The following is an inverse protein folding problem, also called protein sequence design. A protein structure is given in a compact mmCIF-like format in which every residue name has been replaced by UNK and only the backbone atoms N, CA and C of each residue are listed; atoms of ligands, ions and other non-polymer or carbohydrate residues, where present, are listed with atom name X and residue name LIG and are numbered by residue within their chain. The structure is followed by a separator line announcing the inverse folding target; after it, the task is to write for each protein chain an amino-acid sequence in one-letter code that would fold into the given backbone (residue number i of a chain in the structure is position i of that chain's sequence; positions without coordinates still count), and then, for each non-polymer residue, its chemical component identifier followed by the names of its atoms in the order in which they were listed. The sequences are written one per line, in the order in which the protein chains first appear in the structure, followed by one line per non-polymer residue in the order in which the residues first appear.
data_IF_950316628683
#
_entry.id   IF_950316628683
#
_cell.length_a   1.000
_cell.length_b   1.000
_cell.length_c   1.000
_cell.angle_alpha   90.00
_cell.angle_beta   90.00
_cell.angle_gamma   90.00
#
_symmetry.space_group_name_H-M   'P 1'
#
loop_
_entity.id
_entity.type
_entity.pdbx_description
1 polymer ?
#
# COMPACT_ATOMS: atom_id res chain seq x y z
N UNK A 1 -6.04 12.27 22.21
CA UNK A 1 -4.69 11.81 21.83
C UNK A 1 -3.54 11.16 22.89
N UNK A 2 -3.75 9.98 23.07
CA UNK A 2 -2.57 9.34 24.02
C UNK A 2 -1.41 10.03 22.92
N UNK A 3 -0.36 10.54 23.98
CA UNK A 3 0.73 10.97 23.53
C UNK A 3 0.94 9.62 23.35
N UNK A 4 1.73 8.58 22.01
CA UNK A 4 1.91 7.33 22.02
C UNK A 4 3.59 7.69 23.19
N UNK A 5 3.69 6.30 24.09
CA UNK A 5 5.41 6.61 24.43
C UNK A 5 6.25 6.30 23.63
N UNK A 6 7.02 7.53 24.16
CA UNK A 6 8.70 7.97 22.98
C UNK A 6 9.37 6.70 24.21
N UNK A 7 9.97 5.42 23.20
CA UNK A 7 10.66 5.29 24.02
C UNK A 7 11.78 4.94 24.33
N UNK A 8 12.43 5.69 23.36
CA UNK A 8 13.86 6.32 23.18
C UNK A 8 13.68 7.67 22.29
N UNK A 9 15.16 8.64 22.24
CA UNK A 9 15.28 9.62 21.73
C UNK A 9 16.51 9.26 21.10
N UNK A 10 16.80 9.79 19.71
CA UNK A 10 18.16 9.34 18.93
C UNK A 10 18.06 10.52 18.24
N UNK A 11 18.91 11.37 19.02
CA UNK A 11 19.41 13.24 19.00
C UNK A 11 17.40 13.71 19.58
N UNK A 12 16.99 15.14 18.32
CA UNK A 12 15.93 15.43 18.30
C UNK A 12 14.97 14.04 17.75
N UNK A 13 14.88 13.39 17.43
CA UNK A 13 13.85 12.20 17.06
C UNK A 13 13.21 11.91 18.03
N UNK A 14 12.16 11.70 18.65
CA UNK A 14 11.44 10.40 19.54
C UNK A 14 11.20 9.31 18.85
N UNK A 15 11.63 8.36 19.15
CA UNK A 15 11.63 6.74 18.66
C UNK A 15 9.90 6.17 19.37
N UNK A 16 9.12 6.31 18.80
CA UNK A 16 7.75 5.47 19.81
C UNK A 16 7.47 3.94 19.12
N UNK A 17 6.80 3.55 19.80
CA UNK A 17 6.44 1.99 19.49
C UNK A 17 5.98 1.92 18.49
N UNK A 18 5.09 2.47 17.89
CA UNK A 18 4.82 2.52 16.45
C UNK A 18 5.89 2.06 15.00
N UNK A 19 7.32 3.13 15.61
CA UNK A 19 8.28 2.92 14.79
C UNK A 19 9.05 1.50 14.75
N UNK A 20 9.00 1.04 16.24
CA UNK A 20 9.80 -0.09 16.40
C UNK A 20 8.78 -0.89 15.83
N UNK A 21 7.72 -0.70 16.06
CA UNK A 21 6.64 -2.36 15.49
C UNK A 21 7.15 -2.23 14.01
N UNK A 22 7.19 -0.87 13.45
CA UNK A 22 7.29 -1.24 11.54
C UNK A 22 8.52 -1.24 11.24
N UNK A 23 9.77 -1.42 12.06
CA UNK A 23 11.13 -1.97 11.71
C UNK A 23 11.39 -3.38 11.81
N UNK A 24 10.25 -3.76 13.00
CA UNK A 24 10.44 -5.00 13.25
C UNK A 24 9.61 -6.16 12.07
N UNK A 25 8.60 -5.42 11.68
CA UNK A 25 7.91 -6.20 10.96
C UNK A 25 8.64 -5.77 9.14
N UNK A 26 9.58 -4.55 9.06
CA UNK A 26 10.33 -5.01 7.80
C UNK A 26 11.63 -5.92 7.64
N UNK A 27 12.17 -5.71 8.89
CA UNK A 27 12.91 -6.70 9.31
C UNK A 27 12.67 -8.27 9.22
N UNK A 28 11.18 -9.01 9.91
CA UNK A 28 10.84 -9.85 9.61
C UNK A 28 10.26 -10.23 7.95
N UNK A 29 9.82 -9.32 7.38
CA UNK A 29 9.85 -9.15 5.74
C UNK A 29 10.70 -9.42 4.97
N UNK A 30 12.00 -8.85 5.37
CA UNK A 30 13.29 -9.10 5.06
C UNK A 30 13.79 -10.16 4.96
N UNK A 31 13.88 -10.54 6.43
CA UNK A 31 14.47 -11.98 6.61
C UNK A 31 13.87 -13.26 6.20
N UNK A 32 12.51 -13.02 6.33
CA UNK A 32 11.58 -13.97 5.55
C UNK A 32 11.44 -14.04 4.37
N UNK A 33 11.65 -13.34 3.47
CA UNK A 33 12.23 -13.24 2.00
C UNK A 33 13.38 -13.71 1.92
N UNK A 34 14.43 -13.08 2.60
CA UNK A 34 15.71 -13.97 2.38
C UNK A 34 15.64 -15.86 2.62
N UNK A 35 15.02 -16.28 3.45
CA UNK A 35 15.49 -17.86 4.28
C UNK A 35 14.20 -17.82 2.73
N UNK A 36 12.95 -17.66 2.36
CA UNK A 36 12.11 -18.70 1.27
C UNK A 36 13.02 -18.38 0.38
N UNK A 37 13.68 -17.46 -0.34
CA UNK A 37 14.50 -17.37 -1.46
C UNK A 37 15.87 -18.31 -1.53
N UNK A 38 15.98 -18.17 -0.56
CA UNK A 38 17.52 -19.85 -0.43
C UNK A 38 17.12 -21.33 0.04
N UNK A 39 15.42 -21.34 -0.07
CA UNK A 39 15.01 -22.21 -0.05
C UNK A 39 13.85 -23.18 -1.36
N UNK A 40 14.53 -21.94 -2.04
CA UNK A 40 13.37 -22.28 -3.45
C UNK A 40 14.60 -23.60 -4.67
N UNK A 41 13.82 -24.65 -4.84
CA UNK A 41 13.96 -25.48 -5.54
C UNK A 41 13.44 -25.53 -7.22
N UNK A 42 14.10 -25.68 -7.97
CA UNK A 42 13.23 -25.46 -9.45
C UNK A 42 13.24 -27.03 -9.43
N UNK A 43 13.78 -28.36 -9.08
CA UNK A 43 13.05 -29.43 -9.22
C UNK A 43 11.63 -30.23 -8.92
N UNK A 44 11.59 -29.89 -7.49
CA UNK A 44 10.39 -30.08 -6.76
C UNK A 44 10.00 -28.95 -5.37
N UNK A 45 9.44 -28.27 -6.08
CA UNK A 45 8.31 -26.94 -5.06
C UNK A 45 8.10 -27.57 -3.96
N UNK A 46 8.29 -26.86 -2.77
CA UNK A 46 7.25 -27.12 -1.83
C UNK A 46 6.06 -26.70 -2.22
N UNK A 47 5.29 -27.51 -0.98
CA UNK A 47 3.75 -26.61 -0.87
C UNK A 47 3.91 -25.21 -0.53
N UNK A 48 4.78 -24.80 0.52
CA UNK A 48 5.19 -23.40 0.41
C UNK A 48 5.86 -22.32 -0.58
N UNK A 49 6.32 -22.74 -1.10
CA UNK A 49 6.85 -22.27 -2.69
C UNK A 49 5.94 -22.24 -3.55
N UNK A 50 4.94 -23.49 -3.88
CA UNK A 50 3.70 -23.03 -4.32
C UNK A 50 3.10 -22.14 -4.52
N UNK A 51 2.74 -21.91 -2.82
CA UNK A 51 1.73 -20.81 -2.39
C UNK A 51 2.46 -19.51 -2.88
N UNK A 52 3.87 -19.28 -2.59
CA UNK A 52 3.96 -17.69 -2.71
C UNK A 52 4.45 -17.58 -4.19
N UNK A 53 4.56 -18.80 -4.70
CA UNK A 53 4.38 -18.41 -6.48
C UNK A 53 3.07 -17.96 -7.04
N UNK A 54 1.88 -18.80 -6.71
CA UNK A 54 0.57 -18.59 -6.74
C UNK A 54 0.63 -17.07 -6.27
N UNK A 55 1.01 -16.79 -5.10
CA UNK A 55 0.40 -15.22 -4.90
C UNK A 55 1.48 -14.50 -5.55
N UNK A 56 2.39 -14.50 -6.01
CA UNK A 56 2.98 -13.48 -6.52
C UNK A 56 2.17 -12.95 -8.16
N UNK A 57 1.85 -14.66 -8.76
CA UNK A 57 1.41 -14.72 -10.08
C UNK A 57 0.21 -13.72 -9.77
N UNK A 58 -0.75 -14.20 -8.64
CA UNK A 58 -1.66 -13.46 -8.81
C UNK A 58 -1.87 -12.39 -8.68
N UNK A 59 -1.10 -11.40 -7.96
CA UNK A 59 -0.48 -9.80 -7.70
C UNK A 59 -0.11 -9.59 -9.15
N UNK A 60 0.65 -10.02 -9.82
CA UNK A 60 1.45 -9.91 -11.53
C UNK A 60 0.26 -9.72 -12.12
N UNK A 61 -0.62 -10.89 -12.30
CA UNK A 61 -2.09 -10.64 -13.61
C UNK A 61 -2.81 -9.17 -12.93
N UNK A 62 -3.06 -8.82 -11.87
CA UNK A 62 -3.26 -7.91 -11.33
C UNK A 62 -2.70 -6.98 -11.69
N UNK A 63 -1.73 -6.25 -11.78
CA UNK A 63 -0.76 -5.79 -12.29
C UNK A 63 -0.98 -5.34 -14.13
N UNK A 64 -0.97 -7.20 -14.74
CA UNK A 64 -1.16 -6.69 -16.09
C UNK A 64 -2.34 -6.30 -16.58
N UNK A 65 -3.76 -6.49 -15.45
CA UNK A 65 -5.22 -6.19 -15.63
C UNK A 65 -4.93 -4.89 -15.89
N UNK A 66 -4.24 -4.06 -15.27
CA UNK A 66 -4.20 -2.31 -15.72
C UNK A 66 -3.56 -1.88 -15.95
N UNK A 67 -2.37 -2.42 -16.26
CA UNK A 67 -0.84 -2.29 -16.95
C UNK A 67 0.09 -3.32 -18.06
N UNK A 68 -0.88 -3.18 -18.69
CA UNK A 68 -0.48 -4.70 -19.79
C UNK A 68 1.59 -4.25 -19.91
N UNK A 69 2.20 -5.56 -19.79
CA UNK A 69 3.40 -5.45 -20.04
C UNK A 69 4.37 -4.41 -19.59
N UNK A 70 3.83 -4.20 -18.17
CA UNK A 70 4.21 -3.50 -17.21
C UNK A 70 4.26 -4.34 -16.02
N UNK A 71 4.04 -5.51 -15.59
CA UNK A 71 3.66 -6.68 -14.56
C UNK A 71 5.14 -6.29 -13.64
N UNK A 72 6.42 -6.65 -14.33
CA UNK A 72 7.96 -7.04 -13.75
C UNK A 72 8.11 -5.71 -13.03
N UNK A 73 7.70 -4.70 -13.87
CA UNK A 73 8.85 -3.54 -13.16
C UNK A 73 7.69 -2.88 -11.85
N UNK A 74 6.11 -3.26 -11.76
CA UNK A 74 5.66 -2.58 -10.43
C UNK A 74 5.71 -3.85 -9.56
N UNK A 75 5.55 -5.04 -9.65
CA UNK A 75 5.59 -6.34 -9.14
C UNK A 75 6.12 -5.90 -7.56
N UNK A 76 7.37 -5.68 -7.91
CA UNK A 76 7.93 -5.36 -6.93
C UNK A 76 7.84 -4.71 -5.78
N UNK A 77 7.37 -3.74 -6.18
CA UNK A 77 6.85 -2.11 -5.23
C UNK A 77 5.07 -2.22 -4.88
N UNK A 78 4.55 -2.68 -5.58
CA UNK A 78 3.37 -3.35 -5.21
C UNK A 78 2.98 -4.27 -4.59
N UNK A 79 3.60 -5.25 -4.83
CA UNK A 79 3.81 -6.63 -3.53
C UNK A 79 4.39 -6.59 -2.96
N UNK A 80 4.95 -6.02 -2.53
CA UNK A 80 5.73 -5.28 -1.32
C UNK A 80 5.22 -4.67 -0.49
N UNK A 81 4.46 -3.44 -0.94
CA UNK A 81 3.27 -2.57 -0.22
C UNK A 81 1.65 -3.38 0.03
N UNK A 82 1.63 -4.33 -0.60
CA UNK A 82 0.44 -4.98 -0.45
C UNK A 82 0.64 -6.12 1.11
N UNK A 83 2.18 -6.69 1.07
CA UNK A 83 2.45 -7.73 2.17
C UNK A 83 2.83 -6.76 3.44
N UNK A 84 3.24 -5.63 2.76
CA UNK A 84 3.55 -4.76 3.85
C UNK A 84 2.10 -4.05 4.77
N UNK A 85 0.84 -3.78 4.02
CA UNK A 85 0.21 -3.34 4.49
C UNK A 85 -0.47 -4.26 5.14
N UNK A 86 -0.76 -5.65 4.73
CA UNK A 86 -1.34 -6.78 4.96
C UNK A 86 -0.70 -7.19 6.55
N UNK A 87 0.63 -7.35 6.55
CA UNK A 87 0.96 -7.94 7.74
C UNK A 87 1.15 -6.87 8.89
N UNK A 88 1.33 -5.34 8.27
CA UNK A 88 1.07 -4.12 9.29
C UNK A 88 -0.42 -4.57 10.03
N UNK A 89 -1.57 -4.23 9.35
CA UNK A 89 -2.79 -4.92 9.74
C UNK A 89 -3.19 -5.56 10.34
N UNK A 90 -2.43 -7.10 10.28
CA UNK A 90 -2.72 -8.15 10.82
C UNK A 90 -1.85 -7.94 12.21
N UNK A 91 -0.48 -7.11 12.43
CA UNK A 91 -0.35 -7.46 14.06
C UNK A 91 -1.15 -7.01 14.98
N UNK A 92 -2.46 -5.96 14.87
CA UNK A 92 -3.43 -5.36 15.67
C UNK A 92 -4.06 -6.91 16.43
N UNK A 93 -3.96 -7.92 15.52
CA UNK A 93 -4.71 -8.69 16.01
C UNK A 93 -3.96 -9.45 17.51
N UNK A 94 -2.50 -9.28 17.36
CA UNK A 94 -1.82 -10.04 18.84
C UNK A 94 -1.84 -9.43 19.59
N UNK A 95 -2.37 -9.64 20.72
CA UNK A 95 -2.83 -8.71 22.39
C UNK A 95 -1.17 -8.23 22.91
N UNK A 96 -2.09 -7.18 22.87
CA UNK A 96 -0.21 -5.89 23.44
C UNK A 96 0.42 -5.68 22.02
N UNK A 97 -0.02 -5.43 20.48
CA UNK A 97 1.11 -4.96 19.87
C UNK A 97 -0.30 -4.17 19.13
N UNK A 98 -0.11 -2.91 19.06
CA UNK A 98 -1.16 -2.02 18.04
C UNK A 98 -0.65 -1.80 16.63
N UNK A 99 -1.77 -2.26 16.07
CA UNK A 99 -1.12 -2.41 14.19
C UNK A 99 -0.50 -0.82 14.07
N UNK A 100 0.41 -0.49 12.83
CA UNK A 100 1.41 0.48 12.82
C UNK A 100 0.62 1.13 12.05
N UNK A 101 -0.35 0.86 11.03
CA UNK A 101 -1.28 1.49 10.48
C UNK A 101 -2.82 1.90 11.13
N UNK A 102 -3.13 1.82 12.48
CA UNK A 102 -3.52 2.59 13.43
C UNK A 102 -2.98 3.48 14.03
N UNK A 103 -2.22 4.34 13.27
CA UNK A 103 -1.69 5.45 13.43
C UNK A 103 -1.39 6.67 12.39
N UNK A 104 -2.26 7.61 12.27
CA UNK A 104 -2.05 8.22 10.97
C UNK A 104 -0.58 9.02 10.60
N UNK A 105 0.37 8.65 11.69
CA UNK A 105 1.64 9.23 10.73
C UNK A 105 2.26 7.98 9.89
N UNK A 106 1.64 7.03 10.41
CA UNK A 106 2.38 5.64 9.57
C UNK A 106 1.28 5.41 8.32
N UNK A 107 0.22 5.57 8.09
CA UNK A 107 -0.54 5.85 6.75
C UNK A 107 -0.17 7.07 6.45
N UNK A 108 -0.18 7.95 6.68
CA UNK A 108 0.54 9.64 5.95
C UNK A 108 1.77 8.73 5.27
N UNK A 109 2.52 8.29 5.57
CA UNK A 109 4.05 8.22 5.32
C UNK A 109 3.94 7.53 4.03
N UNK A 110 3.18 6.19 4.16
CA UNK A 110 2.56 4.87 3.15
C UNK A 110 2.13 5.92 1.86
N UNK A 111 0.97 6.55 2.08
CA UNK A 111 0.45 7.43 1.25
C UNK A 111 1.13 8.21 0.83
N UNK A 112 2.03 8.68 0.98
CA UNK A 112 2.69 10.01 0.36
C UNK A 112 4.32 9.19 -0.37
N UNK A 113 4.35 7.86 0.45
CA UNK A 113 5.25 7.13 -0.60
C UNK A 113 4.64 6.56 -1.84
N UNK A 114 3.48 6.09 -1.52
CA UNK A 114 2.53 6.17 -3.44
C UNK A 114 2.86 6.83 -3.98
N UNK A 115 2.10 8.51 -3.14
CA UNK A 115 2.63 9.68 -4.25
C UNK A 115 3.99 10.02 -4.72
N UNK A 116 4.65 9.80 -4.21
CA UNK A 116 5.84 10.00 -4.60
C UNK A 116 6.58 8.99 -6.10
N UNK A 117 5.88 7.79 -5.81
CA UNK A 117 6.04 6.91 -6.43
C UNK A 117 5.47 6.93 -7.73
N UNK A 118 3.99 7.49 -7.92
CA UNK A 118 3.11 8.19 -8.76
C UNK A 118 4.19 8.81 -9.97
N UNK A 119 4.23 9.87 -9.41
CA UNK A 119 5.75 10.64 -10.08
C UNK A 119 7.05 10.32 -10.67
N UNK A 120 7.48 9.18 -9.87
CA UNK A 120 8.39 8.61 -10.01
C UNK A 120 8.29 7.95 -11.02
N UNK A 121 7.54 6.56 -11.38
CA UNK A 121 6.81 6.16 -12.27
C UNK A 121 6.40 6.96 -13.73
N UNK A 122 5.97 7.95 -13.32
CA UNK A 122 5.24 8.80 -14.41
C UNK A 122 6.72 9.34 -15.03
N UNK A 123 7.22 9.87 -14.36
CA UNK A 123 8.77 10.49 -15.17
C UNK A 123 9.10 9.61 -15.90
N UNK A 124 9.88 8.37 -15.38
CA UNK A 124 10.67 7.14 -15.69
C UNK A 124 9.82 6.88 -17.24
N UNK A 125 8.82 6.69 -17.14
CA UNK A 125 7.70 6.16 -18.35
C UNK A 125 7.29 7.32 -19.29
N UNK A 126 7.49 8.59 -18.85
CA UNK A 126 7.63 9.50 -20.14
C UNK A 126 8.95 10.62 -20.40
N UNK A 127 9.46 10.09 -19.42
CA UNK A 127 10.52 11.54 -19.62
C UNK A 127 10.35 12.80 -18.78
N UNK A 128 11.21 13.96 -17.86
CA UNK A 128 10.69 14.70 -17.38
C UNK A 128 10.18 16.03 -18.20
N UNK A 129 10.42 16.30 -19.20
CA UNK A 129 9.82 17.21 -20.05
C UNK A 129 8.23 16.93 -20.53
N UNK A 130 7.90 16.19 -21.13
CA UNK A 130 6.63 15.46 -21.66
C UNK A 130 5.84 15.20 -19.79
N UNK A 131 6.46 14.57 -19.05
CA UNK A 131 5.52 14.69 -17.83
C UNK A 131 5.18 15.85 -17.52
N UNK A 132 5.62 16.80 -17.26
CA UNK A 132 5.83 18.22 -16.75
C UNK A 132 4.68 18.86 -18.03
N UNK A 133 4.77 19.32 -19.38
CA UNK A 133 3.77 19.71 -20.17
C UNK A 133 2.63 19.11 -19.93
N UNK A 134 2.25 17.84 -19.55
CA UNK A 134 0.93 17.28 -19.29
C UNK A 134 0.57 17.61 -17.96
N UNK A 135 0.95 18.46 -17.28
CA UNK A 135 0.11 18.95 -16.05
C UNK A 135 0.23 20.15 -16.69
N UNK A 136 0.82 21.16 -17.26
CA UNK A 136 0.36 22.63 -18.01
C UNK A 136 -0.84 22.41 -19.12
N UNK A 137 -0.56 21.14 -19.39
CA UNK A 137 -1.50 21.21 -20.55
C UNK A 137 -3.11 21.16 -19.70
N UNK A 138 -4.16 21.90 -20.70
CA UNK A 138 -3.80 22.27 -21.89
C UNK A 138 -3.67 23.79 -21.39
N UNK A 139 -3.43 24.52 -19.96
CA UNK A 139 -3.40 25.69 -19.99
C UNK A 139 -2.76 25.37 -17.88
N UNK A 140 -2.19 26.63 -18.10
CA UNK A 140 -0.91 26.47 -16.57
C UNK A 140 -1.89 26.55 -15.60
N UNK A 141 -3.07 27.67 -15.72
CA UNK A 141 -4.24 27.49 -14.88
C UNK A 141 -4.80 26.47 -14.22
N UNK A 142 -4.79 25.17 -14.70
CA UNK A 142 -5.43 24.21 -14.11
C UNK A 142 -4.55 23.17 -13.34
N UNK A 143 -2.84 23.26 -13.42
CA UNK A 143 -2.05 23.37 -12.20
C UNK A 143 -2.57 23.08 -11.16
N UNK A 144 -3.04 24.22 -10.31
CA UNK A 144 -3.60 23.99 -8.99
C UNK A 144 -4.79 22.73 -8.77
N UNK A 145 -5.42 22.69 -9.67
CA UNK A 145 -6.68 21.86 -9.43
C UNK A 145 -6.13 20.20 -9.77
N UNK A 146 -5.03 20.14 -10.34
CA UNK A 146 -4.27 18.54 -11.04
C UNK A 146 -3.84 18.69 -9.40
N UNK A 147 -2.71 19.18 -8.73
CA UNK A 147 -2.63 18.86 -7.65
C UNK A 147 -3.09 18.73 -6.63
N UNK A 148 -4.34 19.84 -6.61
CA UNK A 148 -5.23 19.32 -5.50
C UNK A 148 -5.95 17.91 -5.53
N UNK A 149 -6.48 17.81 -6.76
CA UNK A 149 -6.60 16.79 -7.04
C UNK A 149 -5.73 15.35 -6.49
N UNK A 150 -4.46 15.54 -6.55
CA UNK A 150 -3.83 14.60 -6.52
C UNK A 150 -3.39 14.65 -4.87
N UNK A 151 -3.27 15.56 -4.37
CA UNK A 151 -3.08 15.54 -2.89
C UNK A 151 -4.67 15.00 -2.01
N UNK A 152 -5.67 15.24 -2.54
CA UNK A 152 -7.17 15.08 -2.07
C UNK A 152 -6.97 13.43 -2.20
N UNK A 153 -6.85 12.62 -3.33
CA UNK A 153 -6.58 11.09 -3.49
C UNK A 153 -5.45 10.74 -2.45
N UNK A 154 -4.27 11.58 -2.24
CA UNK A 154 -3.23 10.87 -1.16
C UNK A 154 -4.06 10.58 0.14
N UNK A 155 -4.49 12.12 0.46
CA UNK A 155 -5.13 12.05 1.64
C UNK A 155 -6.28 11.25 1.79
N UNK A 156 -6.64 10.76 1.17
CA UNK A 156 -8.19 9.38 0.82
C UNK A 156 -7.70 8.41 1.31
N UNK A 157 -6.69 7.97 0.61
CA UNK A 157 -5.67 6.40 0.60
C UNK A 157 -4.99 6.57 2.58
N UNK A 158 -4.13 7.61 3.06
CA UNK A 158 -4.16 8.27 4.29
C UNK A 158 -5.29 7.56 5.51
N UNK A 159 -6.38 8.53 5.42
CA UNK A 159 -7.61 8.19 5.75
C UNK A 159 -8.12 7.44 6.22
N UNK A 160 -8.45 6.54 4.51
CA UNK A 160 -9.54 5.29 4.57
C UNK A 160 -8.35 4.09 5.30
N UNK A 161 -6.87 4.18 4.97
CA UNK A 161 -6.23 3.13 5.78
C UNK A 161 -6.41 3.44 7.43
N UNK A 162 -6.04 4.69 8.08
CA UNK A 162 -6.30 5.21 9.18
C UNK A 162 -7.42 4.82 9.83
N UNK A 163 -8.54 4.99 9.52
CA UNK A 163 -9.86 5.07 9.66
C UNK A 163 -10.47 3.36 9.71
N UNK A 164 -10.43 2.88 9.06
CA UNK A 164 -10.53 1.15 9.20
C UNK A 164 -10.11 1.09 10.54
N UNK A 165 -8.58 0.74 9.98
CA UNK A 165 -7.98 -0.12 11.30
C UNK A 165 -8.23 0.60 12.73
N UNK A 166 -8.16 1.60 12.69
CA UNK A 166 -8.46 2.34 14.33
C UNK A 166 -9.79 2.22 14.53
N UNK A 167 -10.68 1.71 13.73
CA UNK A 167 -11.98 2.20 14.27
C UNK A 167 -12.49 0.41 14.76
N UNK A 168 -11.84 -0.55 13.78
CA UNK A 168 -11.56 -2.00 14.52
C UNK A 168 -11.19 -2.57 15.86
N UNK A 169 -10.36 -1.63 15.85
CA UNK A 169 -9.33 -1.50 17.37
C UNK A 169 -10.61 -1.34 18.36
N UNK A 170 -10.87 0.11 17.78
CA UNK A 170 -11.49 0.94 18.94
C UNK A 170 -12.79 -0.21 19.22
N UNK A 171 -13.68 -1.18 18.09
CA UNK A 171 -14.83 -1.77 18.10
C UNK A 171 -14.52 -2.79 19.19
N UNK A 172 -13.27 -3.56 18.65
CA UNK A 172 -12.84 -4.38 19.54
C UNK A 172 -12.65 -4.37 20.88
N UNK A 173 -11.96 -3.27 21.56
CA UNK A 173 -11.68 -2.99 22.58
C UNK A 173 -13.44 -2.39 23.46
N UNK A 174 -14.49 -1.83 22.59
CA UNK A 174 -15.70 -1.61 23.27
C UNK A 174 -16.46 -2.96 23.93
N UNK A 175 -16.05 -4.02 22.48
CA UNK A 175 -17.13 -5.31 22.80
C UNK A 175 -16.27 -5.94 23.87
N UNK A 176 -14.74 -5.80 24.15
CA UNK A 176 -14.19 -6.82 24.90
C UNK A 176 -15.12 -6.41 26.47
N UNK A 177 -14.37 -4.78 26.43
CA UNK A 177 -15.12 -4.12 27.70
C UNK A 177 -16.55 -4.33 28.17
N UNK A 178 -17.77 -4.50 27.42
CA UNK A 178 -19.19 -4.74 27.66
C UNK A 178 -19.58 -6.20 27.71
N UNK A 179 -18.77 -7.04 26.36
CA UNK A 179 -19.45 -8.21 26.26
C UNK A 179 -18.53 -9.60 27.51
N UNK A 180 -17.08 -9.09 27.60
CA UNK A 180 -16.12 -10.23 28.23
C UNK A 180 -15.62 -10.52 27.00
N UNK A 181 -14.85 -11.35 27.94
CA UNK A 181 -13.30 -12.44 26.76
C UNK A 181 -13.34 -12.97 25.39
N UNK A 182 -15.33 -13.81 25.42
CA UNK A 182 -15.36 -14.41 23.84
C UNK A 182 -16.38 -14.20 22.89
N UNK A 183 -16.51 -12.57 23.62
CA UNK A 183 -17.54 -11.84 22.34
C UNK A 183 -16.68 -11.04 21.37
N UNK A 184 -15.37 -10.58 21.71
CA UNK A 184 -14.53 -10.15 20.89
C UNK A 184 -14.13 -11.10 19.60
N UNK A 185 -14.24 -12.26 19.77
CA UNK A 185 -13.68 -13.47 18.73
C UNK A 185 -14.41 -12.95 17.08
N UNK A 186 -15.76 -12.98 17.05
CA UNK A 186 -16.29 -12.61 15.64
C UNK A 186 -15.49 -11.43 15.52
N UNK A 187 -15.76 -10.17 15.93
CA UNK A 187 -14.56 -9.08 15.55
C UNK A 187 -13.84 -9.03 15.34
N UNK A 188 -12.40 -9.96 15.85
CA UNK A 188 -11.05 -10.35 15.35
C UNK A 188 -11.43 -11.02 14.31
N UNK A 189 -12.27 -12.04 13.80
CA UNK A 189 -11.81 -12.42 12.73
C UNK A 189 -12.53 -11.91 11.56
N UNK A 190 -13.34 -10.76 11.59
CA UNK A 190 -13.82 -9.53 10.71
C UNK A 190 -12.26 -8.47 10.79
N UNK A 191 -11.69 -8.55 11.57
CA UNK A 191 -10.57 -7.94 12.00
C UNK A 191 -9.19 -8.58 10.36
N UNK A 192 -9.03 -10.00 10.66
CA UNK A 192 -8.66 -10.33 9.83
C UNK A 192 -8.77 -10.38 7.95
N UNK A 193 -10.45 -10.51 8.03
CA UNK A 193 -10.63 -10.35 6.62
C UNK A 193 -10.49 -8.59 6.09
N UNK A 194 -11.01 -7.73 6.89
CA UNK A 194 -10.74 -6.56 6.61
C UNK A 194 -9.38 -6.11 6.58
N UNK A 195 -8.17 -6.33 7.11
CA UNK A 195 -6.84 -6.29 7.05
C UNK A 195 -6.46 -6.47 5.89
N UNK A 196 -7.42 -8.07 4.92
CA UNK A 196 -6.37 -8.56 3.90
C UNK A 196 -7.48 -7.69 2.69
N UNK A 197 -8.33 -7.24 2.48
CA UNK A 197 -9.02 -6.86 2.07
C UNK A 197 -8.79 -5.07 1.79
N UNK A 198 -8.11 -4.60 2.89
CA UNK A 198 -7.95 -2.83 2.88
C UNK A 198 -6.54 -3.04 2.62
N UNK A 199 -5.52 -4.11 2.38
CA UNK A 199 -4.72 -4.06 2.44
C UNK A 199 -4.36 -4.34 0.13
N UNK A 200 -5.55 -5.25 -0.07
CA UNK A 200 -6.14 -5.28 -1.40
C UNK A 200 -6.41 -3.73 -2.11
N UNK A 201 -7.19 -3.14 -1.14
CA UNK A 201 -7.62 -2.03 -2.10
C UNK A 201 -6.81 -0.94 -2.16
N UNK A 202 -5.84 -0.58 -1.04
CA UNK A 202 -4.84 0.60 -0.52
C UNK A 202 -3.59 0.25 -1.80
N UNK A 203 -3.32 -0.98 -2.44
CA UNK A 203 -2.36 -1.62 -3.60
C UNK A 203 -3.01 -1.37 -4.51
N UNK A 204 -4.21 -1.62 -4.80
CA UNK A 204 -4.97 -1.60 -6.43
C UNK A 204 -4.95 -0.45 -6.87
N UNK A 205 -5.59 0.61 -5.77
CA UNK A 205 -5.37 2.21 -6.18
C UNK A 205 -4.34 2.55 -6.05
N UNK A 206 -2.95 2.52 -4.98
CA UNK A 206 -2.00 2.58 -5.44
C UNK A 206 -1.44 2.75 -7.35
N UNK A 207 -1.84 1.26 -7.42
CA UNK A 207 -1.61 0.80 -9.34
C UNK A 207 -2.10 1.30 -9.81
N UNK A 208 -3.55 1.89 -9.82
CA UNK A 208 -4.27 2.72 -10.89
C UNK A 208 -3.83 4.51 -10.66
N UNK A 209 -3.13 4.93 -9.85
CA UNK A 209 -2.52 6.13 -9.69
C UNK A 209 -1.66 5.97 -10.31
N UNK A 210 -0.63 5.02 -10.44
CA UNK A 210 0.42 5.05 -10.66
C UNK A 210 0.65 4.57 -12.22
N UNK A 211 -0.53 3.90 -13.01
CA UNK A 211 -1.45 3.57 -14.19
C UNK A 211 -1.70 5.09 -14.83
N UNK A 212 -2.56 5.57 -13.91
CA UNK A 212 -2.37 7.44 -14.62
C UNK A 212 -1.41 8.10 -15.16
N UNK A 213 -0.22 8.29 -13.53
CA UNK A 213 0.57 9.06 -13.81
C UNK A 213 1.56 8.19 -15.43
N UNK A 214 1.56 7.01 -15.35
CA UNK A 214 2.61 6.70 -16.29
C UNK A 214 2.06 6.75 -18.13
N UNK A 215 0.06 6.74 -17.98
CA UNK A 215 -0.20 7.06 -19.02
C UNK A 215 -0.29 8.06 -19.33
N UNK A 216 -0.32 9.27 -18.87
CA UNK A 216 -0.27 10.81 -19.27
C UNK A 216 0.60 11.09 -20.51
N UNK A 217 1.34 10.31 -21.03
CA UNK A 217 2.28 10.31 -22.12
C UNK A 217 1.24 10.61 -23.11
N UNK A 218 2.04 11.43 -24.53
CA UNK A 218 1.70 11.91 -26.05
C UNK A 218 0.83 10.89 -26.55
N UNK A 219 0.77 9.63 -26.40
CA UNK A 219 0.85 8.43 -27.79
C UNK A 219 -0.48 8.19 -27.35
N UNK A 220 -1.54 8.70 -26.14
CA UNK A 220 -2.57 8.13 -25.89
C UNK A 220 -3.96 8.77 -27.08
N UNK A 221 -3.59 9.44 -27.92
CA UNK A 221 -4.47 10.03 -29.13
C UNK A 221 -4.60 9.26 -30.22
N UNK A 222 -3.65 7.85 -30.34
CA UNK A 222 -3.41 7.27 -31.95
C UNK A 222 -4.61 5.86 -32.02
N UNK A 223 -5.57 5.80 -31.29
CA UNK A 223 -6.46 5.07 -31.26
C UNK A 223 -7.81 5.17 -31.81
N UNK A 224 -7.68 5.95 -32.01
CA UNK A 224 -8.85 6.82 -33.11
C UNK A 224 -9.27 7.35 -33.85
N UNK A 225 -8.79 6.32 -35.19
CA UNK A 225 -8.72 5.91 -36.49
C UNK A 225 -10.03 5.21 -36.63
N UNK A 226 -11.06 5.63 -36.87
CA UNK A 226 -12.08 4.59 -37.13
C UNK A 226 -11.86 3.90 -38.03
N UNK A 227 -12.94 3.26 -39.06
CA UNK A 227 -12.97 2.81 -40.15
C UNK A 227 -13.24 3.72 -41.11
N UNK A 228 -12.28 3.80 -42.78
CA UNK A 228 -12.87 4.59 -43.54
C UNK A 228 -13.46 4.12 -44.59
N UNK A 229 -14.43 4.48 -45.20
CA UNK A 229 -15.46 3.79 -45.76
C UNK A 229 -15.12 3.15 -47.43
#
# INVERSE_FOLDING_TARGET
MESLPVLFYLGPLGITATVVTTWGLLLILALGSWLVTRGLSRDRPGLVQTALEGGVQAVEAAIEAVLPGRGSLLLPFIGTLWLFIALANLTGLVPGLHAPTGNLSTTAALALLVFLSVHWFGIRATGLGPYLRHYLAPSPLLLPFHLLGELSRTLALAVRLFGNIMSLEMAALLVLLVAGLLVPIPVLMLHIIEALVQAYIFGTLALIYIAGGMQSGPDSSFHRSGPSP
#
